data_IF_347914025266
#
_entry.id   IF_347914025266
#
_cell.length_a   1.000
_cell.length_b   1.000
_cell.length_c   1.000
_cell.angle_alpha   90.00
_cell.angle_beta   90.00
_cell.angle_gamma   90.00
#
_symmetry.space_group_name_H-M   'P 1'
#
loop_
_entity.id
_entity.type
_entity.pdbx_description
1 polymer ?
#
# COMPACT_ATOMS: atom_id res chain seq x y z
N UNK A 1 7.38 -16.80 -44.50
CA UNK A 1 6.50 -18.42 -44.55
C UNK A 1 7.30 -18.24 -43.25
N UNK A 2 6.37 -18.15 -41.89
CA UNK A 2 6.68 -19.39 -41.05
C UNK A 2 5.47 -18.26 -39.83
N UNK A 3 4.38 -19.09 -40.64
CA UNK A 3 3.20 -18.73 -39.45
C UNK A 3 3.24 -19.85 -38.38
N UNK A 4 2.81 -19.70 -37.38
CA UNK A 4 1.62 -20.49 -36.42
C UNK A 4 3.01 -21.50 -35.32
N UNK A 5 3.15 -21.49 -34.32
CA UNK A 5 3.09 -22.03 -33.19
C UNK A 5 2.32 -21.60 -32.18
N UNK A 6 0.85 -21.50 -32.38
CA UNK A 6 -0.02 -21.55 -31.24
C UNK A 6 -0.15 -22.57 -30.49
N UNK A 7 0.84 -22.98 -29.38
CA UNK A 7 0.53 -24.28 -28.63
C UNK A 7 -0.68 -23.99 -28.34
N UNK A 8 -1.02 -25.15 -28.85
CA UNK A 8 -2.30 -25.98 -28.07
C UNK A 8 -2.25 -26.37 -26.57
N UNK A 9 -2.37 -25.25 -25.28
CA UNK A 9 -2.73 -25.32 -24.10
C UNK A 9 -3.87 -26.71 -24.23
N UNK A 10 -3.42 -27.25 -23.13
CA UNK A 10 -5.16 -28.28 -22.86
C UNK A 10 -6.07 -27.54 -22.41
N UNK A 11 -7.15 -27.37 -23.00
CA UNK A 11 -8.22 -26.81 -22.86
C UNK A 11 -8.83 -27.30 -21.90
N UNK A 12 -8.55 -28.43 -21.43
CA UNK A 12 -9.25 -29.67 -20.34
C UNK A 12 -9.04 -28.89 -19.17
N UNK A 13 -7.75 -28.03 -18.62
CA UNK A 13 -7.81 -27.62 -17.54
C UNK A 13 -8.38 -26.74 -16.91
N UNK A 14 -8.84 -25.85 -18.13
CA UNK A 14 -9.50 -24.37 -17.42
C UNK A 14 -11.22 -24.89 -17.41
N UNK A 15 -11.67 -25.70 -17.55
CA UNK A 15 -13.16 -25.96 -17.34
C UNK A 15 -13.78 -26.88 -16.17
N UNK A 16 -12.55 -27.03 -15.38
CA UNK A 16 -12.75 -26.98 -14.02
C UNK A 16 -12.37 -25.72 -13.06
N UNK A 17 -11.88 -24.47 -13.47
CA UNK A 17 -11.11 -23.43 -12.20
C UNK A 17 -12.65 -22.57 -12.79
N UNK A 18 -13.03 -22.52 -10.83
CA UNK A 18 -14.13 -20.79 -10.85
C UNK A 18 -13.38 -20.41 -10.12
N UNK A 19 -13.87 -18.71 -10.46
CA UNK A 19 -13.22 -17.62 -10.11
C UNK A 19 -14.91 -17.14 -9.16
N UNK A 20 -14.25 -16.40 -8.45
CA UNK A 20 -15.48 -16.56 -7.55
C UNK A 20 -14.99 -15.37 -6.36
N UNK A 21 -15.56 -14.60 -5.12
CA UNK A 21 -15.51 -13.51 -4.12
C UNK A 21 -15.37 -15.01 -2.76
N UNK A 22 -14.39 -14.94 -2.16
CA UNK A 22 -14.12 -15.96 -1.15
C UNK A 22 -15.47 -15.32 -0.21
N UNK A 23 -15.67 -16.58 0.61
CA UNK A 23 -16.86 -16.76 1.97
C UNK A 23 -15.47 -16.62 2.89
N UNK A 24 -16.28 -16.45 4.26
CA UNK A 24 -15.60 -16.97 5.66
C UNK A 24 -14.77 -17.91 5.62
N UNK A 25 -15.40 -18.93 4.96
CA UNK A 25 -15.10 -20.30 5.15
C UNK A 25 -13.78 -20.88 4.11
N UNK A 26 -13.55 -19.33 3.65
CA UNK A 26 -12.01 -19.61 2.66
C UNK A 26 -10.72 -19.14 3.69
N UNK A 27 -11.06 -18.11 4.46
CA UNK A 27 -10.38 -17.64 5.35
C UNK A 27 -8.88 -18.14 5.49
N UNK A 28 -9.18 -19.68 6.25
CA UNK A 28 -8.37 -20.98 6.54
C UNK A 28 -7.35 -20.98 5.31
N UNK A 29 -7.74 -21.24 4.28
CA UNK A 29 -7.10 -21.84 2.95
C UNK A 29 -6.39 -20.80 2.16
N UNK A 30 -6.84 -19.56 2.15
CA UNK A 30 -6.23 -18.32 1.71
C UNK A 30 -5.22 -18.18 3.41
N UNK A 31 -5.59 -17.92 3.91
CA UNK A 31 -3.96 -17.69 4.92
C UNK A 31 -2.83 -18.91 4.81
N UNK A 32 -3.23 -20.23 4.61
CA UNK A 32 -2.07 -21.08 4.24
C UNK A 32 -1.38 -20.80 2.91
N UNK A 33 -2.45 -19.92 2.04
CA UNK A 33 -1.50 -19.60 0.40
C UNK A 33 -0.90 -18.46 0.93
N UNK A 34 -1.33 -17.58 1.98
CA UNK A 34 -0.20 -16.67 2.01
C UNK A 34 0.99 -16.74 2.31
N UNK A 35 0.95 -17.68 3.89
CA UNK A 35 2.14 -17.94 4.29
C UNK A 35 3.04 -19.16 3.46
N UNK A 36 2.51 -19.68 2.15
CA UNK A 36 3.37 -20.39 1.36
C UNK A 36 3.95 -19.51 0.60
N UNK A 37 3.54 -18.19 0.05
CA UNK A 37 3.91 -17.40 -0.83
C UNK A 37 4.71 -15.94 -0.82
N UNK A 38 4.08 -15.75 0.95
CA UNK A 38 5.31 -14.54 1.69
C UNK A 38 5.92 -14.78 2.40
N UNK A 39 6.61 -13.94 3.08
CA UNK A 39 7.83 -13.95 3.85
C UNK A 39 7.40 -13.85 5.32
N UNK A 40 6.06 -12.93 5.22
CA UNK A 40 5.04 -12.16 6.42
C UNK A 40 5.21 -12.85 7.54
N UNK A 41 5.79 -12.45 8.82
CA UNK A 41 5.67 -12.40 10.13
C UNK A 41 4.35 -12.97 10.66
N UNK A 42 4.56 -14.13 11.72
CA UNK A 42 2.88 -14.72 12.10
C UNK A 42 2.06 -13.68 12.59
N UNK A 43 2.90 -12.81 13.41
CA UNK A 43 2.28 -11.77 13.89
C UNK A 43 1.60 -10.81 13.41
N UNK A 44 1.88 -10.26 12.55
CA UNK A 44 1.65 -9.49 11.24
C UNK A 44 0.75 -10.27 10.29
N UNK A 45 0.74 -11.38 10.18
CA UNK A 45 -0.39 -12.45 9.54
C UNK A 45 -1.70 -13.10 10.57
N UNK A 46 -1.31 -12.38 11.93
CA UNK A 46 -2.89 -12.79 13.06
C UNK A 46 -3.32 -11.65 12.55
N UNK A 47 -2.55 -10.25 12.60
CA UNK A 47 -2.96 -8.86 12.60
C UNK A 47 -4.10 -8.88 11.10
N UNK A 48 -3.47 -9.00 10.09
CA UNK A 48 -3.89 -8.69 8.93
C UNK A 48 -5.35 -9.53 8.65
N UNK A 49 -5.51 -10.64 9.20
CA UNK A 49 -6.28 -11.45 8.81
C UNK A 49 -7.74 -11.69 9.65
N UNK A 50 -7.30 -11.11 11.02
CA UNK A 50 -8.07 -10.76 12.24
C UNK A 50 -8.91 -9.17 11.67
N UNK A 51 -7.97 -8.55 11.57
CA UNK A 51 -8.49 -6.82 10.85
C UNK A 51 -8.74 -6.30 10.29
N UNK A 52 -8.18 -6.73 9.02
CA UNK A 52 -7.63 -6.17 7.63
C UNK A 52 -8.24 -7.17 6.66
N UNK A 53 -8.02 -8.34 6.44
CA UNK A 53 -8.53 -9.18 5.44
C UNK A 53 -10.34 -9.72 5.80
N UNK A 54 -11.00 -9.18 6.72
CA UNK A 54 -12.55 -9.45 6.97
C UNK A 54 -13.20 -8.28 6.41
N UNK A 55 -12.18 -7.37 6.33
CA UNK A 55 -13.17 -5.92 5.63
C UNK A 55 -13.24 -5.54 4.00
N UNK A 56 -12.20 -6.63 3.73
CA UNK A 56 -11.15 -6.74 2.22
C UNK A 56 -12.44 -7.23 1.15
N UNK A 57 -12.55 -7.05 0.07
CA UNK A 57 -13.21 -8.06 -1.69
C UNK A 57 -11.91 -9.37 -1.26
N UNK A 58 -12.13 -10.43 -1.27
CA UNK A 58 -11.31 -11.33 -1.70
C UNK A 58 -11.56 -12.20 -3.07
N UNK A 59 -10.57 -12.20 -3.35
CA UNK A 59 -10.97 -13.10 -5.04
C UNK A 59 -10.24 -14.15 -4.73
N UNK A 60 -10.86 -15.63 -5.44
CA UNK A 60 -10.37 -16.89 -5.28
C UNK A 60 -10.36 -17.41 -6.75
N UNK A 61 -9.18 -18.34 -6.87
CA UNK A 61 -9.63 -19.10 -7.91
C UNK A 61 -9.32 -20.47 -7.54
N UNK A 62 -10.24 -21.15 -8.02
CA UNK A 62 -10.85 -22.53 -6.94
C UNK A 62 -10.57 -23.56 -8.59
N UNK A 63 -10.10 -24.92 -8.09
CA UNK A 63 -10.30 -26.33 -8.97
C UNK A 63 -10.52 -27.20 -7.54
N UNK A 64 -12.24 -27.09 -8.57
CA UNK A 64 -12.79 -27.77 -7.46
C UNK A 64 -12.96 -27.24 -6.02
N UNK A 65 -12.32 -27.99 -4.33
CA UNK A 65 -12.50 -27.17 -3.42
C UNK A 65 -11.27 -26.55 -3.27
N UNK A 66 -10.37 -26.84 -4.03
CA UNK A 66 -8.75 -26.32 -3.40
C UNK A 66 -8.52 -24.86 -3.87
N UNK A 67 -8.42 -23.94 -3.46
CA UNK A 67 -8.21 -22.33 -3.61
C UNK A 67 -6.77 -22.64 -4.10
N UNK A 68 -6.50 -21.86 -5.49
CA UNK A 68 -5.23 -22.10 -6.39
C UNK A 68 -4.68 -21.13 -6.14
N UNK A 69 -5.73 -19.98 -6.04
CA UNK A 69 -4.95 -18.69 -6.79
C UNK A 69 -5.66 -17.32 -5.92
N UNK A 70 -5.49 -16.53 -5.72
CA UNK A 70 -6.03 -15.56 -4.77
C UNK A 70 -5.55 -13.74 -5.42
N UNK A 71 -6.38 -12.85 -4.70
CA UNK A 71 -5.86 -11.45 -4.78
C UNK A 71 -7.22 -10.52 -3.80
N UNK A 72 -6.03 -9.77 -2.89
CA UNK A 72 -6.98 -9.13 -1.86
C UNK A 72 -7.72 -7.99 -2.64
N UNK A 73 -8.72 -7.05 -2.62
CA UNK A 73 -8.98 -5.90 -2.80
C UNK A 73 -9.50 -5.05 -1.88
N UNK A 74 -7.93 -4.02 -1.28
CA UNK A 74 -8.45 -3.56 0.07
C UNK A 74 -9.31 -2.07 -0.34
N UNK A 75 -10.48 -1.73 0.49
CA UNK A 75 -10.79 -0.04 -0.04
C UNK A 75 -10.13 0.40 0.34
N UNK A 76 -10.13 2.19 -0.26
CA UNK A 76 -9.57 2.78 0.32
C UNK A 76 -10.13 4.46 -0.06
N UNK A 77 -9.93 4.98 0.76
CA UNK A 77 -10.81 6.44 0.38
C UNK A 77 -9.70 7.48 -0.20
N UNK A 78 -9.63 7.79 -1.44
CA UNK A 78 -8.82 9.08 -1.73
C UNK A 78 -8.52 10.01 -2.13
N UNK A 79 -8.17 11.07 -1.25
CA UNK A 79 -8.62 12.71 -1.86
C UNK A 79 -7.92 13.52 -2.50
N UNK A 80 -8.69 13.98 -3.88
CA UNK A 80 -8.33 14.04 -5.51
C UNK A 80 -8.40 15.90 -5.10
N UNK A 81 -7.47 16.31 -5.52
CA UNK A 81 -7.63 17.62 -5.39
C UNK A 81 -7.12 18.85 -7.33
N UNK A 82 -8.32 18.88 -7.65
CA UNK A 82 -7.82 19.67 -8.98
C UNK A 82 -8.55 21.09 -8.88
N UNK A 83 -7.72 21.75 -9.49
CA UNK A 83 -7.84 23.48 -9.65
C UNK A 83 -8.30 24.27 -8.02
N UNK A 84 -7.48 23.30 -7.18
CA UNK A 84 -8.11 23.80 -5.92
C UNK A 84 -9.25 23.27 -5.55
N UNK A 85 -10.03 22.38 -5.93
CA UNK A 85 -11.01 21.75 -5.23
C UNK A 85 -10.68 20.46 -5.02
N UNK A 86 -11.48 19.57 -3.79
CA UNK A 86 -10.24 17.96 -3.39
C UNK A 86 -12.10 17.41 -3.39
N UNK A 87 -12.17 16.49 -4.20
CA UNK A 87 -12.89 15.33 -4.05
C UNK A 87 -12.24 13.92 -3.43
N UNK A 88 -13.68 13.15 -3.13
CA UNK A 88 -12.91 12.47 -2.50
C UNK A 88 -13.52 11.10 -3.56
N UNK A 89 -12.42 10.11 -3.57
CA UNK A 89 -12.92 9.02 -4.64
C UNK A 89 -12.54 7.72 -4.29
N UNK A 90 -13.20 6.67 -4.64
CA UNK A 90 -13.11 5.09 -4.33
C UNK A 90 -12.02 4.60 -4.62
N UNK A 91 -10.81 4.53 -3.84
CA UNK A 91 -9.51 3.43 -4.52
C UNK A 91 -9.86 1.90 -3.72
N UNK A 92 -9.21 1.14 -4.55
CA UNK A 92 -8.82 -0.51 -4.34
C UNK A 92 -7.01 -0.46 -4.07
N UNK A 93 -6.71 -0.94 -3.15
CA UNK A 93 -5.06 -1.38 -2.94
C UNK A 93 -5.37 -2.88 -3.23
N UNK A 94 -5.02 -3.36 -4.30
CA UNK A 94 -5.03 -4.91 -4.68
C UNK A 94 -3.55 -5.16 -4.09
N UNK A 95 -3.69 -6.42 -3.12
CA UNK A 95 -2.55 -7.06 -2.19
C UNK A 95 -2.66 -8.83 -2.54
N UNK A 96 -1.99 -9.48 -1.75
CA UNK A 96 -1.66 -10.64 -1.62
C UNK A 96 -2.29 -11.55 -2.84
N UNK A 97 -1.69 -10.82 -3.83
CA UNK A 97 -1.66 -11.71 -5.49
C UNK A 97 -0.45 -12.74 -5.42
N UNK A 98 -1.43 -13.97 -5.26
CA UNK A 98 -0.66 -15.35 -5.21
C UNK A 98 -1.40 -16.61 -5.96
N UNK A 99 -0.29 -16.95 -6.44
CA UNK A 99 -0.56 -18.28 -7.44
C UNK A 99 0.22 -19.76 -6.99
N UNK A 100 -0.49 -20.59 -6.60
CA UNK A 100 0.39 -21.71 -6.11
C UNK A 100 1.09 -22.47 -7.46
N UNK A 101 2.53 -23.04 -6.70
CA UNK A 101 3.65 -23.33 -8.16
C UNK A 101 3.28 -24.12 -8.69
N UNK A 102 2.43 -25.04 -8.82
CA UNK A 102 1.92 -25.95 -9.79
C UNK A 102 1.10 -25.55 -10.89
N UNK A 103 0.10 -23.96 -10.68
CA UNK A 103 -0.97 -23.58 -11.39
C UNK A 103 -0.28 -22.49 -11.90
N UNK A 104 0.62 -21.90 -11.94
CA UNK A 104 1.55 -20.66 -12.25
C UNK A 104 2.18 -20.61 -13.80
N UNK A 105 1.71 -19.89 -14.68
CA UNK A 105 2.21 -19.42 -15.85
C UNK A 105 1.45 -20.23 -16.53
N UNK A 106 -0.02 -20.43 -16.30
CA UNK A 106 -1.19 -20.90 -17.05
C UNK A 106 -2.40 -19.80 -16.99
N UNK A 107 -2.22 -18.65 -17.16
CA UNK A 107 -3.24 -17.38 -17.21
C UNK A 107 -4.48 -17.30 -15.67
N UNK A 108 -3.87 -17.65 -14.92
CA UNK A 108 -4.96 -18.19 -13.99
C UNK A 108 -4.99 -17.03 -13.44
N UNK A 109 -3.63 -16.00 -12.57
CA UNK A 109 -3.81 -14.71 -12.29
C UNK A 109 -4.26 -13.45 -13.14
N UNK A 110 -3.69 -13.42 -14.81
CA UNK A 110 -4.93 -12.80 -15.10
C UNK A 110 -5.85 -13.09 -15.76
N UNK A 111 -6.82 -14.62 -15.72
CA UNK A 111 -8.37 -14.39 -15.58
C UNK A 111 -8.77 -13.58 -13.92
N UNK A 112 -8.01 -14.21 -12.70
CA UNK A 112 -8.87 -13.30 -11.86
C UNK A 112 -8.21 -12.20 -11.51
N UNK A 113 -6.94 -11.26 -12.02
CA UNK A 113 -7.07 -9.66 -12.01
C UNK A 113 -8.50 -9.12 -12.91
N UNK A 114 -8.72 -9.70 -14.24
CA UNK A 114 -9.95 -9.33 -14.91
C UNK A 114 -10.96 -9.57 -14.23
N UNK A 115 -11.53 -10.56 -13.40
CA UNK A 115 -12.49 -10.11 -12.78
C UNK A 115 -12.48 -9.43 -11.80
N UNK A 116 -10.96 -9.25 -11.19
CA UNK A 116 -11.51 -7.96 -9.89
C UNK A 116 -11.60 -6.84 -10.63
N UNK A 117 -10.79 -6.09 -11.82
CA UNK A 117 -11.51 -4.87 -12.58
C UNK A 117 -12.42 -4.72 -12.93
N UNK A 118 -13.24 -6.15 -13.50
CA UNK A 118 -14.29 -6.11 -13.71
C UNK A 118 -15.57 -5.79 -12.74
N UNK A 119 -15.37 -6.33 -11.18
CA UNK A 119 -15.91 -5.95 -10.13
C UNK A 119 -15.83 -4.43 -9.43
N UNK A 120 -14.48 -4.37 -9.88
CA UNK A 120 -13.89 -2.94 -9.65
C UNK A 120 -14.86 -1.39 -10.09
N UNK A 121 -15.01 -1.85 -11.57
CA UNK A 121 -16.15 -1.15 -12.38
C UNK A 121 -17.30 -1.17 -11.94
N UNK A 122 -17.69 -2.33 -11.59
CA UNK A 122 -19.41 -2.42 -11.55
C UNK A 122 -19.71 -2.12 -10.18
N UNK A 123 -18.75 -1.80 -9.11
CA UNK A 123 -18.92 -1.56 -8.30
C UNK A 123 -17.98 0.25 -7.54
N UNK A 124 -18.05 0.90 -8.78
CA UNK A 124 -17.73 2.34 -9.09
C UNK A 124 -16.47 2.99 -8.24
N UNK A 125 -15.23 1.99 -8.48
CA UNK A 125 -14.03 2.15 -7.96
C UNK A 125 -13.18 3.46 -9.31
N UNK A 126 -13.21 4.14 -8.19
CA UNK A 126 -12.63 5.57 -9.32
C UNK A 126 -10.92 5.42 -9.79
N UNK A 127 -10.23 4.13 -8.41
CA UNK A 127 -8.82 4.36 -9.31
C UNK A 127 -8.95 2.42 -8.52
N UNK A 128 -7.81 1.92 -9.12
CA UNK A 128 -7.15 0.31 -8.21
C UNK A 128 -5.98 0.53 -8.63
N UNK A 129 -4.91 0.23 -7.79
CA UNK A 129 -3.56 0.98 -7.52
C UNK A 129 -2.77 -0.93 -6.59
N UNK A 130 -1.72 -0.62 -6.96
CA UNK A 130 -0.97 -1.92 -6.67
C UNK A 130 1.16 -1.39 -6.38
N UNK A 131 1.32 -2.16 -5.44
CA UNK A 131 2.28 -1.93 -5.79
C UNK A 131 3.22 -3.12 -6.13
N UNK A 132 4.11 -3.64 -7.55
CA UNK A 132 4.05 -4.93 -8.06
C UNK A 132 6.04 -5.38 -8.00
N UNK A 133 5.66 -6.47 -7.47
CA UNK A 133 6.93 -7.12 -7.30
C UNK A 133 7.50 -7.48 -8.79
N UNK A 134 6.68 -6.87 -9.85
CA UNK A 134 7.29 -7.07 -11.21
C UNK A 134 6.48 -5.89 -11.89
N UNK A 135 6.31 -5.27 -12.54
CA UNK A 135 5.49 -4.38 -13.33
C UNK A 135 5.37 -5.06 -14.36
N UNK A 136 6.36 -5.96 -15.17
CA UNK A 136 5.74 -6.83 -16.08
C UNK A 136 4.49 -7.77 -16.14
N UNK A 137 4.50 -7.81 -14.93
CA UNK A 137 3.31 -8.56 -14.46
C UNK A 137 1.82 -7.93 -14.89
N UNK A 138 1.60 -6.45 -14.86
CA UNK A 138 0.60 -5.69 -15.07
C UNK A 138 0.53 -4.81 -15.61
N UNK A 139 1.51 -4.09 -16.62
CA UNK A 139 1.54 -3.26 -17.82
C UNK A 139 0.73 -4.01 -18.96
N UNK A 140 0.67 -5.02 -19.21
CA UNK A 140 -0.06 -5.73 -19.57
C UNK A 140 -1.90 -6.09 -19.68
N UNK A 141 -2.43 -5.21 -18.51
CA UNK A 141 -3.45 -5.28 -18.06
C UNK A 141 -3.87 -3.67 -17.71
N UNK A 142 -3.30 -3.11 -18.63
CA UNK A 142 -3.87 -1.64 -18.30
C UNK A 142 -3.45 -0.90 -17.30
N UNK A 143 -2.53 -1.67 -16.22
CA UNK A 143 -1.63 -0.34 -15.26
C UNK A 143 -0.46 -0.31 -15.71
N UNK A 144 -0.50 1.34 -14.95
CA UNK A 144 0.49 2.30 -15.47
C UNK A 144 1.16 2.63 -14.14
N UNK A 145 2.71 2.50 -14.31
CA UNK A 145 3.03 3.36 -13.35
C UNK A 145 3.33 4.43 -13.15
N UNK A 146 3.06 5.08 -12.38
CA UNK A 146 2.62 6.42 -11.83
C UNK A 146 4.01 6.99 -10.56
N UNK A 147 4.25 6.22 -9.82
CA UNK A 147 5.11 6.80 -8.83
C UNK A 147 5.87 5.68 -8.08
N UNK A 148 7.55 6.68 -8.23
CA UNK A 148 8.56 5.54 -7.72
C UNK A 148 9.16 5.58 -6.53
N UNK A 149 9.36 4.71 -5.63
CA UNK A 149 9.36 4.62 -4.34
C UNK A 149 11.01 4.35 -4.27
N UNK A 150 11.15 4.33 -2.74
CA UNK A 150 12.49 3.76 -2.43
C UNK A 150 12.88 3.72 -1.17
N UNK A 151 13.91 2.65 -0.80
CA UNK A 151 14.29 3.24 0.51
C UNK A 151 15.79 4.12 0.71
N UNK A 152 15.81 4.96 1.83
CA UNK A 152 16.31 5.56 2.10
C UNK A 152 17.31 5.39 3.67
N UNK A 153 18.54 5.68 3.89
CA UNK A 153 19.05 5.00 5.39
C UNK A 153 19.44 6.51 5.62
N UNK A 154 18.55 6.92 7.01
CA UNK A 154 18.54 8.02 7.54
C UNK A 154 19.13 7.62 9.21
N UNK A 155 19.85 6.67 9.07
CA UNK A 155 20.41 6.20 10.84
C UNK A 155 21.08 7.43 11.19
N UNK A 156 22.21 7.88 10.19
CA UNK A 156 23.33 8.72 10.79
C UNK A 156 22.87 10.41 10.85
N UNK A 157 21.75 11.13 10.39
CA UNK A 157 20.71 12.11 9.88
C UNK A 157 20.35 12.57 11.23
N UNK A 158 20.26 13.92 11.30
CA UNK A 158 19.87 14.39 13.05
C UNK A 158 19.18 15.86 12.25
N UNK A 159 17.99 15.94 13.34
CA UNK A 159 17.30 17.18 12.53
C UNK A 159 17.74 18.43 12.81
N UNK A 160 17.64 19.68 12.44
CA UNK A 160 17.95 21.16 11.93
C UNK A 160 17.19 21.59 13.12
N UNK A 161 15.96 21.80 12.72
CA UNK A 161 15.00 22.38 13.91
C UNK A 161 14.46 21.51 15.07
N UNK A 162 15.00 21.38 16.80
CA UNK A 162 14.42 20.84 17.70
C UNK A 162 13.64 21.12 18.96
N UNK A 163 12.52 22.34 18.37
CA UNK A 163 11.85 22.86 18.53
C UNK A 163 10.42 22.05 18.27
N UNK A 164 10.40 20.99 17.83
CA UNK A 164 9.07 20.19 17.42
C UNK A 164 8.35 19.41 18.76
N UNK A 165 7.44 18.76 18.85
CA UNK A 165 6.48 17.93 19.76
C UNK A 165 6.22 16.71 19.53
N UNK A 166 6.90 15.71 19.59
CA UNK A 166 6.34 14.54 19.83
C UNK A 166 5.34 13.73 20.44
N UNK A 167 4.11 13.37 19.79
CA UNK A 167 2.79 13.18 20.08
C UNK A 167 2.44 11.44 20.03
N UNK A 168 1.51 11.02 20.89
CA UNK A 168 1.31 9.47 20.47
C UNK A 168 -0.75 10.35 19.47
N UNK A 169 -1.27 9.37 18.97
CA UNK A 169 -2.24 9.44 18.75
C UNK A 169 -3.63 10.14 19.23
N UNK A 170 -3.26 9.39 20.50
CA UNK A 170 -4.18 9.94 21.78
C UNK A 170 -4.26 11.28 22.30
N UNK A 171 -3.26 12.78 21.28
CA UNK A 171 -3.19 13.11 22.40
C UNK A 171 -3.01 14.69 21.35
N UNK A 172 -3.84 13.86 20.28
CA UNK A 172 -4.46 14.79 19.09
C UNK A 172 -5.97 14.63 18.46
N UNK A 173 -6.39 15.92 18.48
CA UNK A 173 -7.68 16.06 18.28
C UNK A 173 -8.00 15.71 17.00
N UNK A 174 -9.49 15.52 16.74
CA UNK A 174 -10.27 15.37 15.27
C UNK A 174 -10.02 16.67 14.25
N UNK A 175 -9.81 17.80 15.21
CA UNK A 175 -9.71 19.14 14.41
C UNK A 175 -8.75 19.33 13.60
N UNK A 176 -7.39 18.79 14.96
CA UNK A 176 -6.25 19.16 14.09
C UNK A 176 -5.84 18.22 12.83
N UNK A 177 -6.40 16.77 13.22
CA UNK A 177 -6.38 15.86 12.09
C UNK A 177 -6.81 16.43 10.67
N UNK A 178 -8.13 17.33 10.83
CA UNK A 178 -9.07 18.00 9.91
C UNK A 178 -7.78 18.88 9.08
N UNK A 179 -7.50 19.72 10.00
CA UNK A 179 -6.24 20.35 9.44
C UNK A 179 -5.02 20.37 9.12
N UNK A 180 -4.24 19.07 9.32
CA UNK A 180 -3.64 18.28 8.74
C UNK A 180 -3.92 17.93 7.41
N UNK A 181 -4.91 17.25 7.60
CA UNK A 181 -5.71 16.71 5.96
C UNK A 181 -5.87 18.05 4.80
N UNK A 182 -6.10 18.95 5.51
CA UNK A 182 -7.01 20.30 4.15
C UNK A 182 -5.07 20.62 4.18
N UNK A 183 -4.55 20.76 4.75
CA UNK A 183 -2.98 21.24 4.31
C UNK A 183 -2.18 20.19 3.33
N UNK A 184 -2.18 19.29 3.49
CA UNK A 184 -1.64 17.53 2.73
C UNK A 184 -2.69 18.29 0.81
N UNK A 185 -3.80 18.77 1.14
CA UNK A 185 -4.62 18.86 0.17
C UNK A 185 -3.66 20.42 -0.73
N UNK A 186 -3.39 20.96 -0.21
CA UNK A 186 -2.27 21.74 -0.72
C UNK A 186 -0.61 21.83 -1.34
N UNK A 187 -0.38 20.54 -1.13
CA UNK A 187 0.96 19.65 -1.28
C UNK A 187 0.90 18.42 -2.31
N UNK A 188 -0.49 17.66 -1.82
CA UNK A 188 -0.88 16.50 -2.99
C UNK A 188 -2.03 16.85 -3.71
N UNK A 189 -1.74 16.06 -4.69
CA UNK A 189 -3.40 16.30 -6.19
C UNK A 189 -3.80 14.55 -5.52
N UNK A 190 -2.91 13.71 -5.00
CA UNK A 190 -3.84 12.36 -5.04
C UNK A 190 -2.73 11.98 -3.66
N UNK A 191 -3.70 11.61 -2.52
CA UNK A 191 -3.24 10.84 -1.51
C UNK A 191 -4.46 10.18 -0.52
N UNK A 192 -4.08 9.39 0.43
CA UNK A 192 -4.95 8.69 1.32
C UNK A 192 -5.13 9.89 2.45
N UNK A 193 -6.45 10.33 3.02
CA UNK A 193 -6.37 11.60 3.86
C UNK A 193 -5.99 10.43 5.37
N UNK A 194 -5.33 11.36 6.01
CA UNK A 194 -4.90 10.70 7.76
C UNK A 194 -5.70 10.89 8.54
N UNK A 195 -7.04 10.10 8.46
CA UNK A 195 -8.17 9.74 9.70
C UNK A 195 -7.57 9.43 10.69
N UNK A 196 -8.50 9.36 12.08
CA UNK A 196 -8.34 9.10 13.02
C UNK A 196 -8.34 7.50 12.79
N UNK A 197 -9.47 6.95 12.06
CA UNK A 197 -9.08 5.55 11.99
C UNK A 197 -8.08 5.19 10.69
N UNK A 198 -7.85 6.24 9.86
CA UNK A 198 -6.80 5.04 9.08
C UNK A 198 -5.71 5.34 10.20
N UNK A 199 -4.99 5.74 11.15
CA UNK A 199 -4.08 6.00 11.81
C UNK A 199 -3.91 4.90 12.65
N UNK A 200 -4.99 4.59 13.54
CA UNK A 200 -5.49 3.70 14.58
C UNK A 200 -5.51 2.22 13.33
N UNK A 201 -5.64 2.01 12.41
CA UNK A 201 -5.47 0.76 11.59
C UNK A 201 -3.87 0.73 11.30
N UNK A 202 -2.91 1.73 10.97
CA UNK A 202 -1.96 2.09 11.03
C UNK A 202 -0.62 1.79 12.35
N UNK A 203 -1.41 2.34 13.19
CA UNK A 203 -1.11 1.84 14.61
C UNK A 203 -1.07 0.85 15.15
N UNK A 204 -2.17 -0.36 14.92
CA UNK A 204 -2.15 -2.07 14.68
C UNK A 204 -1.13 -2.75 13.95
N UNK A 205 -0.94 -2.45 12.68
CA UNK A 205 -0.08 -2.92 11.82
C UNK A 205 1.15 -2.67 11.90
N UNK A 206 1.41 -1.32 12.78
CA UNK A 206 2.84 -1.14 13.38
C UNK A 206 3.26 -2.00 14.50
N UNK A 207 2.23 -2.22 15.59
CA UNK A 207 2.47 -2.79 16.70
C UNK A 207 2.76 -3.96 16.70
N UNK A 208 2.09 -4.63 15.35
CA UNK A 208 2.31 -6.44 15.20
C UNK A 208 3.35 -6.77 14.77
N UNK A 209 4.19 -5.66 14.40
CA UNK A 209 5.76 -5.69 13.90
C UNK A 209 6.96 -4.83 15.43
N UNK A 210 5.93 -4.80 16.70
CA UNK A 210 6.45 -4.49 17.70
C UNK A 210 6.88 -2.41 17.68
N UNK A 211 5.95 -1.79 16.49
CA UNK A 211 6.39 -0.55 16.26
C UNK A 211 4.95 0.50 16.93
N UNK A 212 4.98 1.35 16.50
CA UNK A 212 3.81 2.12 16.75
C UNK A 212 3.76 3.32 15.46
N UNK A 213 2.76 4.12 15.83
CA UNK A 213 2.50 5.74 15.16
C UNK A 213 2.72 6.93 15.70
N UNK A 214 3.18 7.66 15.79
CA UNK A 214 3.83 9.19 16.06
C UNK A 214 3.56 10.20 15.54
N UNK A 215 3.20 11.04 15.57
CA UNK A 215 2.74 12.46 15.10
C UNK A 215 4.08 13.40 15.70
N UNK A 216 4.11 14.02 15.28
CA UNK A 216 5.36 15.08 15.10
C UNK A 216 4.61 16.87 15.14
N UNK A 217 4.18 17.25 16.38
CA UNK A 217 3.87 18.93 15.90
C UNK A 217 4.92 20.61 16.33
N UNK A 218 4.20 21.04 15.04
CA UNK A 218 5.29 22.05 15.00
C UNK A 218 3.96 23.38 15.78
N UNK A 219 4.26 23.82 17.04
CA UNK A 219 3.80 24.73 17.85
C UNK A 219 2.81 23.42 18.08
N UNK A 220 1.50 24.05 17.79
CA UNK A 220 0.40 23.31 17.68
C UNK A 220 -0.46 22.65 16.32
N UNK A 221 0.35 22.36 15.78
CA UNK A 221 -0.41 22.11 14.21
C UNK A 221 0.93 20.58 14.32
N UNK A 222 -0.23 20.05 13.13
CA UNK A 222 0.78 18.62 12.74
C UNK A 222 1.38 19.07 11.83
N UNK A 223 2.79 18.76 11.58
CA UNK A 223 3.84 18.82 10.53
C UNK A 223 4.27 17.51 10.14
N UNK A 224 4.21 16.45 10.85
CA UNK A 224 4.25 15.16 10.35
C UNK A 224 3.61 13.85 10.77
N UNK A 225 3.82 12.92 10.31
CA UNK A 225 2.77 11.47 10.71
C UNK A 225 3.15 10.88 10.52
N UNK A 226 4.00 9.49 11.07
CA UNK A 226 4.64 8.25 10.23
C UNK A 226 4.55 6.61 11.51
N UNK A 227 4.44 5.77 10.80
CA UNK A 227 5.05 4.55 11.10
C UNK A 227 5.94 4.00 11.19
N UNK A 228 6.06 3.03 12.58
CA UNK A 228 7.65 3.05 12.49
C UNK A 228 7.88 1.00 12.85
N UNK A 229 8.09 0.23 12.08
CA UNK A 229 8.28 -0.94 12.51
C UNK A 229 9.55 -1.39 12.65
N UNK A 230 9.70 -3.01 13.19
CA UNK A 230 10.84 -3.17 13.81
C UNK A 230 11.20 -4.45 13.39
N UNK A 231 12.29 -4.97 13.02
CA UNK A 231 13.12 -6.16 12.32
C UNK A 231 14.29 -6.42 12.59
N UNK A 232 14.66 -7.19 13.91
CA UNK A 232 15.86 -7.16 14.69
C UNK A 232 16.20 -5.78 15.38
N UNK A 233 17.51 -5.75 14.88
CA UNK A 233 18.20 -4.16 15.19
C UNK A 233 18.25 -3.26 14.33
N UNK A 234 17.22 -3.58 13.00
CA UNK A 234 16.75 -2.19 12.66
C UNK A 234 15.17 -1.97 11.92
N UNK A 235 15.01 -0.62 12.14
CA UNK A 235 13.68 0.12 12.05
C UNK A 235 13.20 0.44 10.66
N UNK A 236 12.28 0.45 10.22
CA UNK A 236 11.45 0.69 9.22
C UNK A 236 10.45 1.79 9.06
N UNK A 237 10.92 3.02 8.48
CA UNK A 237 9.64 4.11 8.75
C UNK A 237 8.78 4.34 7.18
N UNK A 238 7.67 3.59 7.81
CA UNK A 238 6.50 3.34 6.24
C UNK A 238 5.35 4.91 6.99
N UNK A 239 4.61 4.87 5.79
CA UNK A 239 3.81 5.82 5.73
C UNK A 239 4.12 7.79 6.08
N UNK A 240 5.31 7.75 6.25
CA UNK A 240 5.81 9.02 6.65
C UNK A 240 4.99 10.52 5.52
N UNK A 241 4.13 10.95 5.92
CA UNK A 241 3.54 12.29 5.44
C UNK A 241 3.54 13.52 6.30
N UNK A 242 3.89 14.74 5.70
CA UNK A 242 4.65 15.86 6.07
C UNK A 242 3.50 17.05 5.08
N UNK A 243 3.51 17.72 5.76
CA UNK A 243 3.04 18.95 5.13
C UNK A 243 4.47 20.67 4.93
N UNK A 244 4.95 20.03 5.50
CA UNK A 244 6.39 20.81 5.30
C UNK A 244 7.73 20.14 4.33
N UNK A 245 7.45 18.77 3.42
CA UNK A 245 7.76 18.47 2.72
C UNK A 245 9.39 17.74 3.21
N UNK A 246 10.15 18.38 4.16
CA UNK A 246 11.27 17.93 4.64
C UNK A 246 10.65 16.82 5.32
N UNK A 247 11.94 15.98 5.91
CA UNK A 247 12.75 14.98 6.72
C UNK A 247 12.52 15.38 8.39
N UNK A 248 12.59 16.60 8.40
CA UNK A 248 13.15 17.27 9.35
C UNK A 248 12.67 16.56 10.89
N UNK A 249 11.45 16.83 10.40
CA UNK A 249 10.06 16.63 11.54
C UNK A 249 10.11 14.99 11.95
N UNK A 250 10.62 14.17 11.03
CA UNK A 250 10.62 12.64 11.09
C UNK A 250 11.96 12.39 12.25
N UNK A 251 13.32 13.31 11.74
CA UNK A 251 14.50 13.13 12.39
C UNK A 251 14.13 13.53 13.83
N UNK A 252 13.96 14.60 13.71
CA UNK A 252 13.38 14.83 15.42
C UNK A 252 12.60 14.00 16.24
N UNK A 253 11.24 13.25 15.94
CA UNK A 253 10.91 11.91 16.33
C UNK A 253 11.32 11.18 16.31
N UNK A 254 12.45 10.46 15.54
CA UNK A 254 13.47 9.66 15.90
C UNK A 254 14.48 9.63 16.88
N UNK A 255 14.87 10.83 17.22
CA UNK A 255 15.99 11.28 18.13
C UNK A 255 15.04 11.31 19.57
N UNK A 256 13.81 11.75 19.71
CA UNK A 256 13.14 12.15 20.96
C UNK A 256 12.42 10.72 21.37
N UNK A 257 12.03 10.25 20.49
CA UNK A 257 11.15 8.41 20.93
C UNK A 257 12.26 7.73 21.59
N UNK A 258 11.84 6.82 22.50
CA UNK A 258 12.93 5.99 23.32
C UNK A 258 12.98 4.69 22.43
N UNK A 259 12.76 4.94 21.39
CA UNK A 259 13.14 4.08 19.91
C UNK A 259 14.71 3.38 20.64
N UNK A 260 15.18 1.76 20.50
CA UNK A 260 16.02 1.48 20.91
C UNK A 260 17.03 1.63 19.49
N UNK A 261 18.29 2.02 20.16
CA UNK A 261 20.01 2.52 18.90
C UNK A 261 19.42 1.51 17.95
N UNK A 262 19.20 1.59 16.89
CA UNK A 262 19.06 0.40 15.52
C UNK A 262 20.36 0.91 14.86
N UNK A 263 20.86 -0.47 14.35
CA UNK A 263 22.14 -0.65 13.50
C UNK A 263 21.97 0.57 12.23
N UNK A 264 20.62 0.13 11.99
CA UNK A 264 20.25 0.67 10.41
C UNK A 264 18.78 1.03 10.81
N UNK A 265 18.34 2.65 10.23
CA UNK A 265 17.22 3.11 10.24
C UNK A 265 16.67 3.57 8.51
N UNK A 266 15.71 2.63 7.77
CA UNK A 266 15.35 3.02 6.78
C UNK A 266 14.04 3.50 6.71
N UNK A 267 13.91 4.87 5.66
CA UNK A 267 12.55 5.62 4.89
C UNK A 267 12.19 4.85 3.90
N UNK A 268 11.52 4.00 3.61
CA UNK A 268 9.99 3.86 2.66
C UNK A 268 9.83 5.54 2.16
N UNK A 269 9.65 5.96 0.67
CA UNK A 269 8.63 6.07 0.13
C UNK A 269 9.42 7.18 -0.82
N UNK A 270 9.03 8.17 -1.45
CA UNK A 270 9.46 9.37 -2.30
C UNK A 270 10.30 10.60 -2.02
N UNK A 271 11.20 10.56 -1.83
CA UNK A 271 11.89 11.67 -1.49
C UNK A 271 13.60 12.21 -2.59
N UNK A 272 12.94 13.25 -2.46
CA UNK A 272 14.03 14.13 -4.17
C UNK A 272 15.57 14.53 -3.39
N UNK A 273 15.07 14.94 -2.01
CA UNK A 273 16.28 15.74 -1.27
C UNK A 273 17.53 14.61 -0.98
N UNK A 274 17.43 13.37 -0.55
CA UNK A 274 18.09 12.09 -0.24
C UNK A 274 18.65 11.10 -1.56
N UNK A 275 19.91 10.55 -1.21
CA UNK A 275 20.21 9.46 -2.13
C UNK A 275 19.65 8.17 -1.66
N UNK A 276 18.92 7.70 -2.32
CA UNK A 276 17.88 6.54 -2.91
C UNK A 276 19.26 5.52 -2.90
N UNK A 277 18.99 4.42 -1.23
CA UNK A 277 20.02 3.44 -1.35
C UNK A 277 19.63 2.39 -2.16
N UNK A 278 18.01 2.06 -2.45
CA UNK A 278 17.29 0.78 -2.66
C UNK A 278 16.27 1.47 -3.33
N UNK A 279 16.19 1.16 -4.86
CA UNK A 279 14.84 1.15 -5.69
C UNK A 279 13.68 0.04 -4.69
N UNK A 280 12.65 0.51 -4.69
CA UNK A 280 11.78 0.18 -4.11
C UNK A 280 10.91 -0.40 -5.18
N UNK A 281 9.91 -0.63 -5.04
CA UNK A 281 8.54 -0.98 -6.47
C UNK A 281 7.73 0.42 -6.51
N UNK A 282 7.53 0.73 -7.56
CA UNK A 282 6.76 1.70 -7.98
C UNK A 282 5.25 1.30 -7.84
N UNK A 283 4.39 2.24 -7.61
CA UNK A 283 3.19 2.38 -7.66
C UNK A 283 2.56 2.53 -8.78
N UNK A 284 1.60 1.12 -9.29
CA UNK A 284 0.90 1.36 -10.36
C UNK A 284 -1.07 1.52 -10.67
N UNK A 285 -1.11 2.35 -11.26
CA UNK A 285 -2.21 2.52 -11.28
C UNK A 285 -3.25 1.90 -12.19
N UNK A 286 -4.40 1.61 -12.69
CA UNK A 286 -5.42 1.30 -13.09
C UNK A 286 -6.95 2.46 -13.24
N UNK A 287 -6.90 3.02 -13.90
CA UNK A 287 -8.31 3.90 -14.11
C UNK A 287 -9.71 3.13 -14.63
N UNK A 288 -10.94 2.44 -14.25
CA UNK A 288 -11.66 1.74 -14.83
C UNK A 288 -12.59 2.44 -15.98
N UNK A 289 -12.83 3.66 -16.13
CA UNK A 289 -13.33 4.42 -16.54
C UNK A 289 -12.68 5.43 -17.28
N UNK A 290 -11.36 5.55 -17.71
CA UNK A 290 -10.53 6.45 -18.19
C UNK A 290 -8.98 5.52 -18.71
N UNK A 291 -8.78 5.76 -19.97
CA UNK A 291 -7.28 5.79 -20.26
C UNK A 291 -6.66 6.56 -18.95
N UNK A 292 -5.66 5.76 -17.98
CA UNK A 292 -4.75 6.84 -17.01
C UNK A 292 -3.99 7.66 -17.84
N UNK A 293 -4.88 8.94 -17.55
CA UNK A 293 -4.31 10.22 -18.10
C UNK A 293 -2.73 10.67 -17.98
N UNK A 294 -2.21 11.30 -18.43
CA UNK A 294 -0.85 12.12 -18.43
C UNK A 294 -0.76 12.65 -17.15
N UNK A 295 -1.93 12.97 -16.20
CA UNK A 295 -1.59 13.41 -14.56
C UNK A 295 -0.81 12.82 -14.02
N UNK A 296 -1.06 11.39 -14.38
CA UNK A 296 -0.55 10.47 -13.12
C UNK A 296 1.35 10.59 -13.50
N UNK A 297 1.12 10.65 -14.93
CA UNK A 297 2.78 10.00 -15.63
C UNK A 297 4.09 11.18 -15.01
N UNK A 298 2.99 12.56 -14.92
CA UNK A 298 4.36 13.46 -14.60
C UNK A 298 4.26 14.17 -12.83
N UNK A 299 3.51 14.09 -12.19
CA UNK A 299 3.32 14.37 -10.62
C UNK A 299 3.84 14.02 -9.59
N UNK A 300 4.88 14.38 -9.07
CA UNK A 300 5.45 14.58 -7.76
C UNK A 300 4.74 14.91 -6.71
N UNK A 301 3.52 15.20 -6.87
CA UNK A 301 2.12 15.33 -6.22
C UNK A 301 1.76 14.14 -5.23
N UNK A 302 1.68 13.04 -6.43
CA UNK A 302 1.36 11.92 -5.98
C UNK A 302 1.78 11.18 -4.41
N UNK A 303 1.15 11.23 -3.28
CA UNK A 303 1.38 10.59 -2.23
C UNK A 303 0.65 9.29 -1.86
N UNK A 304 0.75 8.23 -2.66
CA UNK A 304 0.43 6.33 -1.88
C UNK A 304 1.47 6.14 -1.51
N UNK A 305 1.40 5.89 -0.57
CA UNK A 305 2.32 5.42 0.44
C UNK A 305 1.92 3.81 1.47
N UNK A 306 1.01 3.42 0.88
CA UNK A 306 0.49 2.10 1.56
C UNK A 306 1.25 0.63 1.04
N UNK A 307 1.55 0.49 2.40
CA UNK A 307 2.34 -0.61 2.21
C UNK A 307 1.11 -1.94 2.98
N UNK A 308 1.17 -2.84 2.44
CA UNK A 308 0.13 -3.44 2.91
C UNK A 308 1.24 -5.39 3.60
#
# INVERSE_FOLDING_TARGET
MNEERCDQMDCKTFDSIRIEIAGAEDLNEIRKLWKQSFDDQDAYMDYYFSSVAIRNQIFVAKNGSKIISMVHLNPYTLAETTAGVTAYKKGGYVVGVATVPEFRKQGIMSMLMKYVLSYAAENNYDYIYLMPEKEIYYKGRGFVPVVESGFYNITDLKPEKNDYELCGLEDITDEQLQSFSVKLTQRYDLFVPRTRAYLEDLGMECQSLFGDVYIIKDENEIAAVYGIMYDGDRAEIVQYCTVTGSIDPLLYGICESDIPVFSEVELFGTYTDHKMIKKGHGIMFYEPYKECTELYRKSDHIFINEVV
#
